data_IF_740311324089
#
_entry.id   IF_740311324089
#
_cell.length_a   1.000
_cell.length_b   1.000
_cell.length_c   1.000
_cell.angle_alpha   90.00
_cell.angle_beta   90.00
_cell.angle_gamma   90.00
#
_symmetry.space_group_name_H-M   'P 1'
#
loop_
_entity.id
_entity.type
_entity.pdbx_description
1 polymer ?
#
# COMPACT_ATOMS: atom_id res chain seq x y z
N UNK A 1 -16.83 -24.75 -17.38
CA UNK A 1 -15.16 -24.54 -16.32
C UNK A 1 -15.59 -23.90 -15.08
N UNK A 2 -15.39 -24.53 -14.22
CA UNK A 2 -15.85 -23.51 -12.54
C UNK A 2 -14.26 -22.89 -12.18
N UNK A 3 -14.59 -21.82 -11.45
CA UNK A 3 -13.73 -21.32 -10.91
C UNK A 3 -12.41 -22.19 -9.69
N UNK A 4 -13.31 -22.90 -9.37
CA UNK A 4 -12.63 -23.75 -8.81
C UNK A 4 -11.48 -25.05 -9.14
N UNK A 5 -11.20 -24.37 -10.35
CA UNK A 5 -10.30 -25.21 -11.41
C UNK A 5 -8.81 -24.11 -11.25
N UNK A 6 -9.17 -23.12 -10.74
CA UNK A 6 -8.20 -22.16 -10.47
C UNK A 6 -7.82 -22.02 -9.12
N UNK A 7 -8.46 -22.17 -8.00
CA UNK A 7 -8.79 -21.38 -6.91
C UNK A 7 -9.31 -22.62 -6.57
N UNK A 8 -8.65 -23.34 -4.93
CA UNK A 8 -8.97 -24.20 -4.11
C UNK A 8 -9.64 -23.24 -2.81
N UNK A 9 -9.18 -22.01 -2.53
CA UNK A 9 -10.08 -21.61 -1.51
C UNK A 9 -10.19 -20.14 -1.73
N UNK A 10 -11.16 -19.64 -0.82
CA UNK A 10 -11.65 -17.97 -1.57
C UNK A 10 -10.53 -17.19 -0.70
N UNK A 11 -9.51 -17.47 -0.40
CA UNK A 11 -8.14 -17.25 0.37
C UNK A 11 -7.26 -16.98 -1.24
N UNK A 12 -7.31 -17.77 -1.84
CA UNK A 12 -6.93 -18.05 -3.24
C UNK A 12 -7.40 -16.67 -3.97
N UNK A 13 -8.46 -16.71 -4.08
CA UNK A 13 -9.48 -15.53 -5.02
C UNK A 13 -8.95 -14.16 -4.14
N UNK A 14 -8.47 -14.11 -3.24
CA UNK A 14 -8.04 -12.72 -2.57
C UNK A 14 -6.72 -12.17 -3.08
N UNK A 15 -5.99 -13.40 -2.69
CA UNK A 15 -4.24 -12.80 -3.62
C UNK A 15 -3.95 -12.83 -4.64
N UNK A 16 -5.34 -13.30 -5.81
CA UNK A 16 -5.60 -13.21 -7.27
C UNK A 16 -5.66 -11.27 -6.96
N UNK A 17 -6.56 -10.91 -6.59
CA UNK A 17 -7.23 -9.89 -6.56
C UNK A 17 -6.36 -8.92 -6.17
N UNK A 18 -5.07 -9.06 -5.33
CA UNK A 18 -4.29 -8.32 -4.36
C UNK A 18 -3.49 -7.75 -4.93
N UNK A 19 -2.98 -9.58 -6.22
CA UNK A 19 -1.92 -9.05 -6.94
C UNK A 19 -2.07 -8.33 -8.19
N UNK A 20 -3.80 -8.54 -8.48
CA UNK A 20 -3.93 -7.40 -9.87
C UNK A 20 -4.12 -6.12 -9.18
N UNK A 21 -4.19 -5.64 -7.95
CA UNK A 21 -4.30 -4.11 -7.60
C UNK A 21 -2.75 -3.56 -7.24
N UNK A 22 -1.49 -4.74 -6.58
CA UNK A 22 -0.33 -4.41 -6.97
C UNK A 22 -0.15 -3.67 -8.32
N UNK A 23 -0.54 -4.95 -9.38
CA UNK A 23 0.18 -4.60 -10.87
C UNK A 23 -0.46 -3.13 -11.08
N UNK A 24 -1.81 -3.07 -10.93
CA UNK A 24 -2.28 -1.51 -11.20
C UNK A 24 -1.63 -0.18 -10.27
N UNK A 25 -1.24 -0.63 -9.08
CA UNK A 25 -0.89 0.73 -8.12
C UNK A 25 1.21 1.13 -8.64
N UNK A 26 1.50 -0.39 -9.26
CA UNK A 26 2.94 -0.17 -9.89
C UNK A 26 3.04 0.31 -11.08
N UNK A 27 1.84 0.20 -12.22
CA UNK A 27 1.75 1.04 -12.83
C UNK A 27 1.97 2.56 -12.99
N UNK A 28 1.16 3.15 -11.78
CA UNK A 28 1.00 4.29 -11.56
C UNK A 28 2.37 4.58 -10.60
N UNK A 29 2.90 4.22 -10.11
CA UNK A 29 4.30 4.28 -9.43
C UNK A 29 5.14 4.60 -10.70
N UNK A 30 5.57 3.50 -11.75
CA UNK A 30 5.89 3.70 -12.98
C UNK A 30 5.37 4.93 -13.70
N UNK A 31 4.35 5.30 -13.59
CA UNK A 31 3.77 7.09 -14.73
C UNK A 31 4.27 8.04 -13.61
N UNK A 32 4.76 7.80 -12.42
CA UNK A 32 5.31 9.20 -11.17
C UNK A 32 6.99 8.98 -12.23
N UNK A 33 7.69 7.82 -11.97
CA UNK A 33 9.02 7.76 -12.75
C UNK A 33 9.24 8.44 -13.55
N UNK A 34 8.47 8.59 -14.28
CA UNK A 34 8.38 8.62 -16.35
C UNK A 34 7.59 10.26 -16.15
N UNK A 35 7.02 10.31 -15.64
CA UNK A 35 6.40 11.95 -15.94
C UNK A 35 6.91 13.11 -15.04
N UNK A 36 8.15 13.00 -14.43
CA UNK A 36 8.69 13.53 -13.99
C UNK A 36 10.30 13.81 -13.66
N UNK A 37 10.89 14.56 -13.51
CA UNK A 37 12.75 14.41 -13.73
C UNK A 37 13.29 15.02 -12.44
N UNK A 38 12.13 15.45 -11.72
CA UNK A 38 12.68 15.86 -10.07
C UNK A 38 11.12 16.17 -9.53
N UNK A 39 11.17 15.81 -8.06
CA UNK A 39 10.16 16.40 -7.25
C UNK A 39 10.50 17.12 -6.24
N UNK A 40 9.91 17.49 -5.96
CA UNK A 40 10.21 17.97 -4.42
C UNK A 40 9.58 16.99 -3.65
N UNK A 41 9.95 17.10 -1.99
CA UNK A 41 9.58 15.88 -1.16
C UNK A 41 7.69 16.17 -0.92
N UNK A 42 7.42 17.63 -0.86
CA UNK A 42 6.13 17.40 -0.80
C UNK A 42 5.24 16.72 -2.40
N UNK A 43 5.81 17.24 -3.10
CA UNK A 43 5.25 16.60 -4.51
C UNK A 43 5.72 15.28 -4.46
N UNK A 44 6.57 14.69 -4.32
CA UNK A 44 6.83 13.78 -4.28
C UNK A 44 5.28 12.78 -3.15
N UNK A 45 5.61 12.78 -1.79
CA UNK A 45 4.44 12.58 -0.86
C UNK A 45 3.15 12.79 -1.39
N UNK A 46 2.75 14.02 -2.28
CA UNK A 46 1.70 13.99 -2.65
C UNK A 46 1.41 13.37 -3.82
N UNK A 47 1.79 12.47 -4.66
CA UNK A 47 1.69 11.71 -5.86
C UNK A 47 1.98 10.37 -5.41
N UNK A 48 1.92 10.16 -4.24
CA UNK A 48 2.68 8.31 -3.76
C UNK A 48 1.15 8.54 -2.89
N UNK A 49 0.77 9.18 -2.24
CA UNK A 49 -0.78 9.69 -1.58
C UNK A 49 -1.47 9.50 -2.38
N UNK A 50 -1.81 10.04 -3.62
CA UNK A 50 -2.91 10.00 -4.56
C UNK A 50 -2.96 8.86 -5.30
N UNK A 51 -1.79 8.13 -5.36
CA UNK A 51 -1.60 6.98 -6.02
C UNK A 51 -2.57 5.84 -5.25
N UNK A 52 -2.19 5.84 -4.01
CA UNK A 52 -3.38 5.06 -2.77
C UNK A 52 -4.11 5.24 -2.72
N UNK A 53 -4.68 6.67 -2.79
CA UNK A 53 -5.95 6.85 -2.89
C UNK A 53 -6.69 6.24 -3.61
N UNK A 54 -6.39 6.53 -5.49
CA UNK A 54 -6.88 5.52 -6.36
C UNK A 54 -7.05 3.93 -6.18
N UNK A 55 -6.32 3.77 -5.57
CA UNK A 55 -6.25 2.33 -4.79
C UNK A 55 -7.03 1.72 -3.41
N UNK A 56 -8.01 2.06 -3.39
CA UNK A 56 -9.04 1.53 -1.99
C UNK A 56 -9.04 0.51 -2.17
N UNK A 57 -9.30 -0.28 -3.35
CA UNK A 57 -9.12 -1.68 -3.20
C UNK A 57 -7.96 -2.61 -2.51
N UNK A 58 -6.84 -1.84 -3.11
CA UNK A 58 -5.41 -2.10 -2.48
C UNK A 58 -5.67 -2.27 -1.33
N UNK A 59 -5.59 -1.37 -0.22
CA UNK A 59 -5.61 -1.33 1.15
C UNK A 59 -6.75 -2.03 1.60
N UNK A 60 -7.86 -2.33 1.05
CA UNK A 60 -9.06 -2.91 1.84
C UNK A 60 -8.52 -4.62 2.26
N UNK A 61 -7.91 -5.10 0.91
CA UNK A 61 -7.42 -6.43 0.68
C UNK A 61 -6.17 -6.88 1.76
N UNK A 62 -5.32 -5.47 1.94
CA UNK A 62 -4.22 -5.42 2.38
C UNK A 62 -4.60 -5.49 3.79
N UNK A 63 -5.53 -4.80 4.67
CA UNK A 63 -6.39 -4.49 5.85
C UNK A 63 -7.24 -6.03 6.38
N UNK A 64 -7.31 -7.23 5.41
CA UNK A 64 -7.58 -8.38 6.07
C UNK A 64 -6.35 -9.26 6.00
N UNK A 65 -7.02 -10.48 6.92
CA UNK A 65 -6.14 -11.38 7.48
C UNK A 65 -4.79 -12.25 6.67
N UNK A 66 -3.99 -11.25 6.27
CA UNK A 66 -2.74 -11.58 5.39
C UNK A 66 -2.34 -13.19 5.78
N UNK A 67 -2.33 -13.31 7.24
CA UNK A 67 -1.70 -14.85 7.76
C UNK A 67 -3.04 -16.02 7.79
N UNK A 68 -3.78 -15.62 7.29
CA UNK A 68 -4.46 -16.90 7.32
C UNK A 68 -4.61 -17.04 5.70
N UNK A 69 -4.73 -15.86 4.53
CA UNK A 69 -4.47 -15.33 3.73
C UNK A 69 -3.82 -16.73 2.51
N UNK A 70 -2.31 -16.22 3.51
CA UNK A 70 -1.06 -17.25 2.79
C UNK A 70 -1.30 -18.39 3.26
N UNK A 71 -1.60 -18.89 4.50
CA UNK A 71 -1.37 -19.52 4.87
C UNK A 71 -2.47 -20.97 4.30
N UNK A 72 -3.82 -20.45 3.90
CA UNK A 72 -4.68 -20.89 3.02
C UNK A 72 -4.56 -21.24 1.41
N UNK A 73 -4.03 -20.58 1.48
CA UNK A 73 -3.57 -20.44 -0.31
C UNK A 73 -2.50 -21.59 -0.70
N UNK A 74 -2.52 -22.10 -2.03
CA UNK A 74 -1.08 -23.04 -2.04
C UNK A 74 -0.07 -22.36 -2.91
N UNK A 75 0.69 -23.05 -2.56
CA UNK A 75 2.45 -22.12 -2.58
C UNK A 75 2.64 -21.63 -4.08
N UNK A 76 2.31 -22.10 -5.05
CA UNK A 76 2.24 -21.52 -6.69
C UNK A 76 1.45 -20.22 -6.74
N UNK A 77 0.17 -20.16 -5.82
CA UNK A 77 -0.56 -18.89 -5.69
C UNK A 77 0.02 -17.90 -4.81
N UNK A 78 0.73 -18.31 -3.99
CA UNK A 78 1.89 -17.24 -3.21
C UNK A 78 2.08 -16.90 -3.74
N UNK A 79 3.32 -17.58 -4.40
CA UNK A 79 4.94 -17.62 -5.02
C UNK A 79 4.20 -16.79 -6.57
N UNK A 80 2.94 -16.60 -7.19
CA UNK A 80 2.62 -15.63 -7.86
C UNK A 80 2.33 -14.12 -7.22
N UNK A 81 1.88 -14.36 -6.52
CA UNK A 81 1.46 -13.00 -5.58
C UNK A 81 2.54 -12.23 -5.00
N UNK A 82 3.69 -12.74 -4.53
CA UNK A 82 4.79 -12.42 -4.27
C UNK A 82 5.54 -11.89 -5.25
N UNK A 83 5.34 -12.01 -6.44
CA UNK A 83 5.94 -11.91 -7.05
C UNK A 83 5.89 -10.36 -7.78
N UNK A 84 4.38 -10.09 -7.52
CA UNK A 84 3.96 -8.90 -7.08
C UNK A 84 4.23 -7.68 -7.42
N UNK A 85 4.30 -8.80 -5.16
CA UNK A 85 4.78 -7.67 -4.01
C UNK A 85 5.93 -7.14 -4.12
N UNK A 86 6.46 -8.76 -4.50
CA UNK A 86 8.12 -7.70 -4.98
C UNK A 86 8.04 -6.84 -5.59
N UNK A 87 7.74 -7.04 -6.91
CA UNK A 87 7.75 -5.93 -7.80
C UNK A 87 7.77 -4.50 -7.07
N UNK A 88 6.37 -4.23 -6.32
CA UNK A 88 5.99 -3.14 -6.09
C UNK A 88 7.25 -2.70 -5.40
N UNK A 89 7.75 -3.16 -4.12
CA UNK A 89 8.86 -3.20 -3.48
C UNK A 89 9.93 -2.29 -4.27
N UNK A 90 10.29 -2.69 -5.46
CA UNK A 90 11.84 -2.53 -6.50
C UNK A 90 11.04 -1.70 -7.09
N UNK A 91 9.55 -1.39 -7.45
CA UNK A 91 9.85 -0.24 -7.94
C UNK A 91 9.40 0.93 -7.05
N UNK A 92 9.19 0.82 -5.81
CA UNK A 92 8.97 2.47 -4.97
C UNK A 92 10.61 2.65 -4.78
N UNK A 93 11.26 1.28 -4.69
CA UNK A 93 12.78 1.54 -4.44
C UNK A 93 13.82 2.63 -5.79
N UNK A 94 12.87 1.99 -6.63
CA UNK A 94 13.32 2.80 -7.98
C UNK A 94 12.73 4.26 -7.97
N UNK A 95 11.55 4.53 -7.24
CA UNK A 95 10.93 6.12 -7.10
C UNK A 95 11.81 6.40 -6.22
N UNK A 96 12.34 6.21 -4.72
CA UNK A 96 13.26 6.41 -3.93
C UNK A 96 14.83 6.96 -4.44
N UNK A 97 14.74 5.64 -5.56
CA UNK A 97 16.57 5.89 -6.13
C UNK A 97 17.02 7.40 -6.87
N UNK A 98 15.40 7.87 -7.53
CA UNK A 98 15.53 8.92 -8.35
C UNK A 98 15.59 10.21 -7.60
N UNK A 99 14.10 9.87 -7.37
CA UNK A 99 13.70 11.22 -6.47
C UNK A 99 14.38 11.58 -4.60
N UNK A 100 15.37 11.08 -4.31
CA UNK A 100 16.06 10.90 -3.09
C UNK A 100 17.40 10.50 -3.35
N UNK A 101 18.14 10.84 -4.52
CA UNK A 101 19.49 10.14 -4.76
C UNK A 101 20.50 10.25 -3.32
N UNK A 102 20.46 11.43 -2.70
CA UNK A 102 20.77 11.24 -1.77
C UNK A 102 21.02 10.56 -0.17
N UNK A 103 19.83 10.04 -0.71
CA UNK A 103 19.78 8.69 -0.13
C UNK A 103 20.21 7.64 -0.09
N UNK A 104 20.84 6.94 1.04
CA UNK A 104 21.63 5.76 0.83
C UNK A 104 21.00 4.39 0.89
N UNK A 105 21.44 3.08 0.34
CA UNK A 105 20.38 2.03 0.19
C UNK A 105 20.00 1.53 1.59
N UNK A 106 20.64 1.74 2.68
CA UNK A 106 19.77 1.20 3.67
C UNK A 106 19.01 2.10 3.91
N UNK A 107 19.01 3.82 3.86
CA UNK A 107 17.79 4.27 4.42
C UNK A 107 16.87 4.43 3.27
N UNK A 108 16.84 3.69 2.35
CA UNK A 108 15.90 3.07 1.14
C UNK A 108 14.80 2.21 2.18
N UNK A 109 15.50 1.29 2.36
CA UNK A 109 15.55 -0.25 2.79
C UNK A 109 14.38 0.20 4.15
N UNK A 110 14.75 1.09 4.84
CA UNK A 110 14.62 1.39 5.99
C UNK A 110 13.43 1.67 6.00
N UNK A 111 13.36 3.00 4.70
CA UNK A 111 11.82 3.23 4.43
C UNK A 111 10.92 2.39 3.88
N UNK A 112 11.43 1.46 3.36
CA UNK A 112 9.86 0.64 2.60
C UNK A 112 9.98 -0.67 3.94
N UNK A 113 10.57 -0.73 4.80
CA UNK A 113 9.94 -1.39 5.91
C UNK A 113 8.97 -0.99 6.81
N UNK A 114 9.17 0.69 6.48
CA UNK A 114 8.16 1.17 7.62
C UNK A 114 7.24 1.84 6.77
N UNK A 115 7.22 2.09 5.59
CA UNK A 115 5.79 2.57 4.70
C UNK A 115 5.05 1.26 4.22
N UNK A 116 5.63 0.65 4.11
CA UNK A 116 4.66 -1.07 3.89
C UNK A 116 4.13 -1.27 4.59
N UNK A 117 4.52 -1.62 6.08
CA UNK A 117 3.60 -2.14 6.81
C UNK A 117 2.45 -1.09 7.52
N UNK A 118 2.67 0.35 7.29
CA UNK A 118 1.81 1.24 7.43
C UNK A 118 0.87 1.32 6.40
N UNK A 119 1.04 1.25 5.20
CA UNK A 119 -0.04 0.51 4.14
C UNK A 119 -0.82 -0.18 4.36
N UNK A 120 -0.69 -1.28 4.61
CA UNK A 120 -1.42 -2.63 5.33
C UNK A 120 -2.38 -2.42 6.21
N UNK A 121 -2.45 -1.35 7.13
CA UNK A 121 -2.89 -0.88 8.31
C UNK A 121 -3.83 0.40 7.67
N UNK A 122 -3.68 1.15 7.12
CA UNK A 122 -4.77 2.25 7.36
C UNK A 122 -6.41 2.61 6.84
N UNK A 123 -6.63 1.33 6.29
CA UNK A 123 -7.53 1.55 5.43
C UNK A 123 -8.86 1.00 7.15
N UNK A 124 -8.49 0.87 7.82
CA UNK A 124 -9.84 0.92 9.03
C UNK A 124 -9.67 1.79 9.88
N UNK A 125 -8.38 2.76 9.42
CA UNK A 125 -8.76 3.96 10.18
C UNK A 125 -9.23 5.27 9.24
N UNK A 126 -9.08 5.19 7.81
CA UNK A 126 -9.50 5.48 6.70
C UNK A 126 -10.89 5.77 6.25
N UNK A 127 -11.56 3.72 6.57
CA UNK A 127 -12.93 3.94 6.07
C UNK A 127 -13.25 3.14 7.53
N UNK A 128 -14.88 4.09 7.88
CA UNK A 128 -15.12 3.92 9.07
C UNK A 128 -16.76 4.21 9.06
N UNK A 129 -17.36 2.48 9.28
CA UNK A 129 -18.98 2.63 9.64
C UNK A 129 -19.23 3.34 10.39
N UNK A 130 -20.80 3.82 9.91
CA UNK A 130 -21.75 4.77 10.74
C UNK A 130 -21.63 3.76 12.18
N UNK A 131 -21.89 2.49 12.68
CA UNK A 131 -21.54 1.60 13.54
C UNK A 131 -20.38 2.03 14.45
N UNK A 132 -19.68 1.63 13.67
CA UNK A 132 -17.83 2.15 14.61
C UNK A 132 -17.76 3.42 15.06
N UNK A 133 -18.47 4.37 14.13
CA UNK A 133 -18.32 5.65 14.71
C UNK A 133 -19.54 6.07 15.99
N UNK A 134 -20.29 5.36 15.99
CA UNK A 134 -21.36 5.12 16.99
C UNK A 134 -20.37 4.65 18.51
N UNK A 135 -20.14 3.48 18.01
CA UNK A 135 -19.32 2.24 18.77
C UNK A 135 -18.25 3.75 19.64
N UNK A 136 -17.31 4.22 18.69
CA UNK A 136 -16.40 5.24 19.04
C UNK A 136 -16.74 5.89 20.15
N UNK A 137 -17.66 6.93 20.04
CA UNK A 137 -18.60 8.07 20.20
C UNK A 137 -18.86 7.45 21.94
N UNK A 138 -19.67 6.24 22.07
CA UNK A 138 -19.92 5.30 23.33
C UNK A 138 -18.95 5.33 23.82
N UNK A 139 -17.87 4.50 23.63
CA UNK A 139 -16.92 4.98 24.36
C UNK A 139 -15.68 5.31 24.81
N UNK A 140 -16.08 6.77 24.69
CA UNK A 140 -15.26 8.20 24.86
C UNK A 140 -14.35 7.93 23.81
N UNK A 141 -13.64 7.47 22.82
CA UNK A 141 -12.71 7.85 21.88
C UNK A 141 -12.88 8.93 21.41
N UNK A 142 -12.12 9.85 21.08
CA UNK A 142 -11.84 10.83 20.42
C UNK A 142 -10.82 10.21 19.32
N UNK A 143 -11.70 10.68 17.99
CA UNK A 143 -10.75 10.07 17.09
C UNK A 143 -11.33 11.02 15.55
N UNK A 144 -10.16 11.30 15.30
CA UNK A 144 -9.97 12.31 13.92
C UNK A 144 -10.31 11.03 12.68
N UNK A 145 -10.71 11.54 11.89
CA UNK A 145 -11.13 10.85 10.54
C UNK A 145 -10.29 11.51 9.52
N UNK A 146 -9.61 11.01 8.71
CA UNK A 146 -8.83 11.37 8.34
C UNK A 146 -8.92 10.55 6.47
N UNK A 147 -8.65 11.20 5.46
CA UNK A 147 -8.81 9.92 3.86
C UNK A 147 -7.44 9.68 3.83
N UNK A 148 -7.35 8.58 3.16
CA UNK A 148 -6.25 7.92 2.54
C UNK A 148 -5.62 8.64 2.06
N UNK A 149 -5.54 10.03 1.50
CA UNK A 149 -4.52 10.88 0.68
C UNK A 149 -4.02 11.55 2.01
N UNK A 150 -4.74 11.81 3.22
CA UNK A 150 -3.97 12.81 4.03
C UNK A 150 -3.30 11.74 5.32
N UNK A 151 -3.58 10.58 5.54
CA UNK A 151 -2.72 10.08 6.21
C UNK A 151 -1.69 9.74 5.75
N UNK A 152 -1.45 9.23 4.44
CA UNK A 152 -0.38 8.85 3.72
C UNK A 152 0.69 9.95 3.58
N UNK A 153 -0.60 10.92 2.93
CA UNK A 153 0.76 11.95 2.66
C UNK A 153 1.72 12.79 4.39
N UNK A 154 1.03 12.67 5.16
CA UNK A 154 1.55 13.12 6.53
C UNK A 154 2.25 12.26 6.87
N UNK A 155 2.40 10.51 6.93
CA UNK A 155 3.18 9.61 6.93
C UNK A 155 4.04 9.49 6.36
N UNK A 156 4.12 9.94 4.87
CA UNK A 156 5.45 10.25 4.03
C UNK A 156 5.94 11.75 4.18
N UNK A 157 5.68 12.60 4.57
CA UNK A 157 6.47 13.60 4.94
C UNK A 157 7.32 13.73 6.38
N UNK A 158 6.58 12.46 7.12
CA UNK A 158 7.60 12.16 8.65
C UNK A 158 8.97 10.80 8.17
N UNK A 159 8.55 10.26 6.85
CA UNK A 159 9.41 9.18 6.37
C UNK A 159 10.61 9.66 5.94
N UNK A 160 10.29 10.69 5.43
CA UNK A 160 11.29 11.20 3.99
C UNK A 160 12.21 12.30 4.65
N UNK A 161 13.60 12.20 4.15
CA UNK A 161 14.19 13.33 4.47
C UNK A 161 13.81 14.75 3.91
N UNK A 162 14.25 15.53 4.55
CA UNK A 162 14.46 16.91 3.66
C UNK A 162 15.23 17.25 2.41
N UNK A 163 15.11 17.69 1.56
CA UNK A 163 16.06 17.95 0.55
C UNK A 163 17.27 19.01 0.13
N UNK A 164 18.25 19.13 0.48
CA UNK A 164 19.13 20.30 0.70
C UNK A 164 19.03 20.79 -0.82
#
# INVERSE_FOLDING_TARGET
TSIYNYFQTKEEIFLELLKREYELWIEELQQIIEGNETLSKKDFAGQIAKSLEHREQLLKIMSMNMYDMEENSRLENLVDFKKAYGKSMRTMLRCMSKFFPDMELKEQQDFIYEFFPFIYGIYPYTRVTEKQKEAMEQAGVNYVYQSIYEITFQCLMQLLPDKK
#
